data_IF_549131954266
#
_entry.id   IF_549131954266
#
_cell.length_a   1.000
_cell.length_b   1.000
_cell.length_c   1.000
_cell.angle_alpha   90.00
_cell.angle_beta   90.00
_cell.angle_gamma   90.00
#
_symmetry.space_group_name_H-M   'P 1'
#
loop_
_entity.id
_entity.type
_entity.pdbx_description
1 polymer ?
#
# COMPACT_ATOMS: atom_id res chain seq x y z
N UNK A 1 2.36 21.13 -3.20
CA UNK A 1 1.70 20.37 -3.91
C UNK A 1 2.22 20.63 -5.38
N UNK A 2 3.27 19.89 -6.06
CA UNK A 2 3.65 20.35 -7.12
C UNK A 2 2.51 19.44 -7.93
N UNK A 3 1.64 20.35 -9.13
CA UNK A 3 0.54 19.82 -10.04
C UNK A 3 1.09 18.62 -10.69
N UNK A 4 1.22 17.93 -10.41
CA UNK A 4 1.76 16.63 -11.49
C UNK A 4 0.15 15.98 -12.20
N UNK A 5 0.36 16.03 -13.80
CA UNK A 5 -0.27 15.61 -14.21
C UNK A 5 -0.77 14.24 -14.88
N UNK A 6 -1.44 13.88 -14.03
CA UNK A 6 -2.03 11.85 -14.12
C UNK A 6 -2.91 12.20 -14.96
N UNK A 7 -2.83 11.41 -15.89
CA UNK A 7 -4.05 10.75 -16.84
C UNK A 7 -4.49 9.70 -15.91
N UNK A 8 -6.38 9.15 -16.36
CA UNK A 8 -6.84 8.54 -15.98
C UNK A 8 -6.00 6.74 -16.78
N UNK A 9 -5.38 6.57 -17.41
CA UNK A 9 -4.76 5.49 -17.90
C UNK A 9 -3.64 5.30 -17.40
N UNK A 10 -2.72 6.14 -16.93
CA UNK A 10 -1.60 6.18 -15.81
C UNK A 10 -1.93 5.75 -14.36
N UNK A 11 -3.22 6.24 -13.80
CA UNK A 11 -3.94 6.00 -12.55
C UNK A 11 -4.67 4.09 -12.62
N UNK A 12 -5.31 4.29 -13.91
CA UNK A 12 -5.64 2.82 -13.94
C UNK A 12 -4.19 1.21 -13.58
N UNK A 13 -3.22 2.01 -14.53
CA UNK A 13 -2.12 1.08 -14.51
C UNK A 13 -1.56 1.02 -13.24
N UNK A 14 -1.42 1.74 -12.69
CA UNK A 14 -0.78 2.32 -11.30
C UNK A 14 -1.82 1.21 -10.26
N UNK A 15 -2.75 1.38 -10.09
CA UNK A 15 -4.04 0.37 -9.53
C UNK A 15 -4.08 -0.88 -9.52
N UNK A 16 -3.89 -1.05 -10.94
CA UNK A 16 -3.72 -2.96 -11.25
C UNK A 16 -2.56 -3.14 -10.79
N UNK A 17 -1.80 -2.66 -11.36
CA UNK A 17 0.13 -3.55 -11.17
C UNK A 17 0.99 -3.34 -9.82
N UNK A 18 0.78 -2.21 -8.95
CA UNK A 18 1.34 -1.29 -8.24
C UNK A 18 1.05 -1.41 -6.99
N UNK A 19 -0.47 -0.66 -6.67
CA UNK A 19 -0.88 -1.00 -5.63
C UNK A 19 -1.51 -2.51 -5.30
N UNK A 20 -1.80 -3.39 -5.34
CA UNK A 20 -1.77 -4.45 -5.07
C UNK A 20 -0.48 -4.92 -3.74
N UNK A 21 0.35 -5.24 -4.93
CA UNK A 21 1.52 -5.55 -4.42
C UNK A 21 2.26 -4.81 -2.91
N UNK A 22 2.00 -3.52 -2.98
CA UNK A 22 2.53 -2.57 -2.39
C UNK A 22 1.35 -2.79 -0.59
N UNK A 23 0.07 -2.81 -1.64
CA UNK A 23 -1.11 -3.35 -0.68
C UNK A 23 -0.76 -4.16 0.35
N UNK A 24 -0.03 -5.17 -0.18
CA UNK A 24 0.21 -6.71 0.36
C UNK A 24 1.58 -6.19 1.44
N UNK A 25 2.42 -5.20 1.01
CA UNK A 25 3.60 -5.30 1.93
C UNK A 25 2.89 -4.48 3.23
N UNK A 26 2.05 -3.17 2.70
CA UNK A 26 1.61 -2.00 3.81
C UNK A 26 0.42 -3.61 5.00
N UNK A 27 -0.03 -4.56 4.60
CA UNK A 27 -0.71 -5.45 5.07
C UNK A 27 0.04 -6.06 5.98
N UNK A 28 1.44 -6.62 5.68
CA UNK A 28 2.43 -7.51 6.29
C UNK A 28 2.84 -6.92 7.10
N UNK A 29 3.04 -5.51 7.08
CA UNK A 29 3.95 -4.19 8.25
C UNK A 29 2.51 -3.97 9.59
N UNK A 30 1.24 -4.17 9.19
CA UNK A 30 0.64 -4.12 10.13
C UNK A 30 0.46 -5.39 10.70
N UNK A 31 0.57 -6.35 10.31
CA UNK A 31 0.29 -7.53 11.21
C UNK A 31 1.81 -7.87 11.65
N UNK A 32 2.95 -7.80 11.03
CA UNK A 32 4.56 -8.07 11.71
C UNK A 32 4.87 -7.09 12.91
N UNK A 33 4.86 -5.62 12.22
CA UNK A 33 5.75 -4.51 12.65
C UNK A 33 4.47 -4.29 13.78
N UNK A 34 3.69 -3.92 13.60
CA UNK A 34 2.43 -3.16 14.65
C UNK A 34 1.75 -4.03 15.35
N UNK A 35 2.01 -5.35 15.38
CA UNK A 35 1.37 -6.65 15.98
C UNK A 35 0.06 -6.68 16.11
N UNK A 36 -0.61 -5.93 14.80
CA UNK A 36 -2.05 -6.36 15.00
C UNK A 36 -2.75 -7.64 14.46
N UNK A 37 -3.83 -8.05 15.09
CA UNK A 37 -4.27 -9.16 14.54
C UNK A 37 -4.86 -9.08 13.11
N UNK A 38 -5.40 -10.18 12.75
CA UNK A 38 -5.77 -9.65 11.35
C UNK A 38 -7.16 -9.11 11.23
N UNK A 39 -7.95 -9.80 12.42
CA UNK A 39 -9.11 -8.87 12.50
C UNK A 39 -9.54 -7.80 12.59
N UNK A 40 -7.93 -7.19 13.57
CA UNK A 40 -8.56 -5.85 13.93
C UNK A 40 -7.57 -4.65 12.52
N UNK A 41 -6.60 -5.30 11.62
CA UNK A 41 -6.03 -4.46 10.28
C UNK A 41 -7.25 -4.81 9.58
N UNK A 42 -8.18 -5.26 9.15
CA UNK A 42 -9.49 -6.18 8.35
C UNK A 42 -10.58 -4.74 8.57
N UNK A 43 -10.96 -4.54 10.00
CA UNK A 43 -11.42 -3.33 10.30
C UNK A 43 -11.14 -2.09 9.88
N UNK A 44 -9.98 -1.61 10.68
CA UNK A 44 -9.11 -0.50 10.07
C UNK A 44 -9.25 -0.51 8.52
N UNK A 45 -9.12 -0.94 8.04
CA UNK A 45 -8.99 -1.10 6.77
C UNK A 45 -10.14 -1.11 5.78
N UNK A 46 -11.18 -1.46 6.47
CA UNK A 46 -12.36 -1.72 5.55
C UNK A 46 -12.97 -2.40 4.84
N UNK A 47 -11.83 -3.60 5.58
CA UNK A 47 -11.92 -5.20 4.26
C UNK A 47 -12.17 -6.66 5.30
N UNK A 48 -12.07 -7.78 4.04
CA UNK A 48 -12.21 -8.54 5.23
C UNK A 48 -11.50 -9.08 5.73
N UNK A 49 -11.41 -9.85 6.84
CA UNK A 49 -10.07 -10.60 7.29
C UNK A 49 -9.83 -11.82 6.33
N UNK A 50 -10.35 -12.66 5.25
CA UNK A 50 -10.16 -13.07 4.22
C UNK A 50 -9.46 -12.20 3.70
N UNK A 51 -9.55 -11.07 2.91
CA UNK A 51 -9.22 -10.37 2.03
C UNK A 51 -7.08 -9.74 2.58
N UNK A 52 -7.31 -9.69 4.23
CA UNK A 52 -5.83 -9.60 4.95
C UNK A 52 -5.25 -10.81 4.44
N UNK A 53 -5.48 -11.66 4.80
CA UNK A 53 -5.13 -13.22 4.43
C UNK A 53 -4.47 -13.49 3.14
N UNK A 54 -5.48 -13.69 2.24
CA UNK A 54 -5.02 -13.14 1.12
C UNK A 54 -4.01 -12.01 0.79
N UNK A 55 -3.81 -11.18 1.12
CA UNK A 55 -3.06 -10.38 0.74
C UNK A 55 -1.39 -10.57 1.66
N UNK A 56 -1.93 -11.61 2.94
CA UNK A 56 -0.50 -12.14 3.88
C UNK A 56 0.04 -13.04 2.76
N UNK A 57 -0.43 -13.92 2.62
CA UNK A 57 0.00 -15.11 1.37
C UNK A 57 -0.18 -14.85 0.19
N UNK A 58 -0.08 -13.53 0.02
CA UNK A 58 0.45 -12.98 -1.49
C UNK A 58 -0.21 -13.11 -2.59
N UNK A 59 -1.50 -14.10 -2.42
CA UNK A 59 -2.76 -14.73 -3.29
C UNK A 59 -3.04 -13.30 -3.88
N UNK A 60 -2.84 -12.22 -3.15
CA UNK A 60 -3.65 -10.94 -3.90
C UNK A 60 -2.01 -9.86 -3.60
N UNK A 61 -1.71 -9.03 -4.85
CA UNK A 61 -0.47 -8.59 -5.04
C UNK A 61 0.82 -9.47 -4.86
N UNK A 62 0.52 -10.26 -5.78
CA UNK A 62 1.82 -11.24 -6.28
C UNK A 62 3.24 -11.08 -6.69
N UNK A 63 2.65 -9.47 -7.64
CA UNK A 63 3.33 -8.98 -8.38
C UNK A 63 4.73 -8.52 -7.63
N UNK A 64 5.92 -9.10 -8.43
CA UNK A 64 7.44 -8.22 -7.35
C UNK A 64 7.16 -6.80 -7.98
N UNK A 65 6.99 -6.18 -6.96
CA UNK A 65 7.15 -4.90 -6.60
C UNK A 65 8.65 -4.60 -6.27
N UNK A 66 10.01 -3.91 -6.77
CA UNK A 66 10.81 -4.07 -6.43
C UNK A 66 10.98 -2.40 -5.61
N UNK A 67 11.11 -2.75 -3.73
CA UNK A 67 10.93 -1.86 -3.14
C UNK A 67 11.82 -0.93 -2.78
N UNK A 68 12.19 -0.17 -3.43
CA UNK A 68 13.37 0.99 -3.32
C UNK A 68 12.69 1.31 -2.02
N UNK A 69 14.12 2.77 -1.21
CA UNK A 69 14.26 2.60 -0.08
C UNK A 69 13.36 4.16 -0.06
N UNK A 70 12.45 4.58 -0.67
CA UNK A 70 11.77 5.70 -0.72
C UNK A 70 10.42 5.16 -0.64
N UNK A 71 10.28 3.89 -1.62
CA UNK A 71 8.86 3.02 -1.57
C UNK A 71 8.72 2.79 -0.19
N UNK A 72 9.54 1.91 0.35
CA UNK A 72 9.53 1.20 1.62
C UNK A 72 8.96 2.39 2.89
N UNK A 73 9.52 3.57 2.52
CA UNK A 73 9.80 4.62 3.77
C UNK A 73 8.32 4.94 3.60
N UNK A 74 7.30 5.08 2.21
CA UNK A 74 5.93 5.59 1.78
C UNK A 74 5.53 4.23 2.53
N UNK A 75 5.27 2.99 2.65
CA UNK A 75 4.62 2.12 2.80
C UNK A 75 4.82 2.07 4.27
N UNK A 76 5.73 2.47 5.23
CA UNK A 76 6.29 2.44 6.57
C UNK A 76 4.87 3.45 6.74
N UNK A 77 4.93 4.54 6.22
CA UNK A 77 4.08 5.53 7.07
C UNK A 77 2.77 5.40 6.55
N UNK A 78 2.00 4.80 5.37
CA UNK A 78 0.75 4.00 5.11
C UNK A 78 0.26 3.02 6.45
N UNK A 79 1.35 2.53 6.58
CA UNK A 79 1.25 1.22 7.82
C UNK A 79 0.16 2.00 9.28
N UNK A 80 1.50 3.47 9.23
CA UNK A 80 1.17 3.98 10.42
C UNK A 80 0.35 5.02 10.34
N UNK A 81 -0.04 5.34 9.22
CA UNK A 81 -1.32 6.02 9.01
C UNK A 81 -2.96 5.45 9.48
N UNK A 82 -2.52 3.97 8.78
CA UNK A 82 -3.85 3.60 9.35
C UNK A 82 -3.59 2.50 10.93
N UNK A 83 -2.73 2.64 11.75
CA UNK A 83 -2.58 2.52 12.68
C UNK A 83 -3.31 3.78 13.50
N UNK A 84 -2.57 4.66 13.18
CA UNK A 84 -2.93 6.19 14.23
C UNK A 84 -4.31 6.56 13.74
N UNK A 85 -5.12 6.35 12.55
CA UNK A 85 -6.09 7.14 11.69
C UNK A 85 -5.37 8.47 11.54
N UNK A 86 -4.65 8.92 11.43
CA UNK A 86 -4.14 10.38 10.37
C UNK A 86 -3.50 10.15 9.25
N UNK A 87 -4.32 10.21 8.18
CA UNK A 87 -3.29 9.82 6.93
C UNK A 87 -2.80 10.98 6.24
N UNK A 88 -1.22 11.03 6.08
CA UNK A 88 -0.78 12.04 4.90
C UNK A 88 -1.08 11.93 3.49
N UNK A 89 -0.52 10.32 3.41
CA UNK A 89 -0.51 9.64 2.20
C UNK A 89 -1.53 9.74 1.45
N UNK A 90 -1.33 10.07 0.24
CA UNK A 90 -2.72 9.71 -1.16
C UNK A 90 -1.55 8.60 -1.99
N UNK A 91 -2.80 8.17 -2.82
CA UNK A 91 -2.40 7.25 -3.71
C UNK A 91 -1.64 7.88 -4.96
N UNK A 92 -1.14 9.79 -4.96
CA UNK A 92 -0.46 10.24 -5.92
C UNK A 92 1.08 10.07 -5.47
N UNK A 93 1.26 10.08 -3.82
CA UNK A 93 2.59 10.26 -3.52
C UNK A 93 3.11 8.40 -3.73
N UNK A 94 2.17 7.72 -3.91
CA UNK A 94 2.72 5.81 -3.86
C UNK A 94 3.25 6.29 -5.26
N UNK A 95 2.61 6.52 -6.29
CA UNK A 95 2.28 6.46 -7.68
C UNK A 95 3.62 7.26 -8.33
N UNK A 96 4.26 8.34 -7.37
CA UNK A 96 4.72 9.34 -8.44
C UNK A 96 6.45 8.61 -7.67
N UNK A 97 6.39 8.08 -6.19
CA UNK A 97 7.49 7.52 -5.56
C UNK A 97 7.91 6.32 -6.64
N UNK A 98 6.86 5.22 -6.73
CA UNK A 98 7.23 3.82 -8.09
C UNK A 98 7.43 4.66 -9.15
N UNK A 99 7.06 5.69 -9.67
CA UNK A 99 7.66 5.85 -11.18
C UNK A 99 9.16 6.94 -11.13
N UNK A 100 9.50 7.60 -10.22
CA UNK A 100 11.19 7.88 -10.35
C UNK A 100 12.13 7.10 -11.18
N UNK A 101 11.83 5.87 -10.90
CA UNK A 101 13.00 4.70 -11.08
C UNK A 101 12.56 4.18 -12.64
N UNK A 102 11.79 4.21 -13.39
CA UNK A 102 11.28 3.86 -15.13
C UNK A 102 12.53 4.86 -15.68
#
# INVERSE_FOLDING_TARGET
>A
MTKHTCTLMHCDTMVRSLLPPMRAEMVARLVQRHEMSQSDAAKKLGVTRAAVSQYLSRKRGAGEVEISTELDAIIDRWALAVVTGVSDVNICDVCQCARKKQ
#
